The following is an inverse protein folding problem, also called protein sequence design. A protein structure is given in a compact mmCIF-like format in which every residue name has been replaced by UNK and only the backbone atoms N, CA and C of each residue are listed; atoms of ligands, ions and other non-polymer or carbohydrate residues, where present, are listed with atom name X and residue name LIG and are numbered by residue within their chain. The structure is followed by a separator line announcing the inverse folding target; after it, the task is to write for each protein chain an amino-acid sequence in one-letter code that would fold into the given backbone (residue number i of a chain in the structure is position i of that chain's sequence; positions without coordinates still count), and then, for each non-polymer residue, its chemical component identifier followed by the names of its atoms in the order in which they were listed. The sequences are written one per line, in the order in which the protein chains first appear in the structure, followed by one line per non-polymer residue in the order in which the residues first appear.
data_IF_239463853864
#
_entry.id   IF_239463853864
#
_cell.length_a   1.000
_cell.length_b   1.000
_cell.length_c   1.000
_cell.angle_alpha   90.00
_cell.angle_beta   90.00
_cell.angle_gamma   90.00
#
_symmetry.space_group_name_H-M   'P 1'
#
loop_
_entity.id
_entity.type
_entity.pdbx_description
1 polymer ?
#
# COMPACT_ATOMS: atom_id res chain seq x y z
N UNK A 1 11.03 3.78 13.76
CA UNK A 1 12.60 3.07 12.73
C UNK A 1 12.03 1.54 11.86
N UNK A 2 11.12 2.60 11.00
CA UNK A 2 10.62 1.22 9.58
C UNK A 2 11.52 0.92 8.43
N UNK A 3 12.32 2.23 8.43
CA UNK A 3 13.30 2.92 7.26
C UNK A 3 14.60 2.14 7.28
N UNK A 4 14.99 1.59 8.64
CA UNK A 4 16.24 0.53 8.54
C UNK A 4 15.95 -0.71 7.86
N UNK A 5 15.09 -1.55 7.80
CA UNK A 5 14.37 -2.58 7.59
C UNK A 5 14.19 -2.93 5.97
N UNK A 6 13.98 -1.61 5.63
CA UNK A 6 13.73 -1.34 4.18
C UNK A 6 15.08 -1.39 3.15
N UNK A 7 15.46 -1.02 4.08
CA UNK A 7 17.29 -0.26 3.37
C UNK A 7 18.43 -1.26 3.31
N UNK A 8 18.56 -2.37 3.92
CA UNK A 8 19.70 -3.37 4.04
C UNK A 8 19.71 -4.61 3.43
N UNK A 9 18.35 -4.94 2.92
CA UNK A 9 18.07 -6.38 2.69
C UNK A 9 18.02 -5.90 0.62
N UNK A 10 18.94 -6.21 -0.13
CA UNK A 10 18.18 -6.35 -1.50
C UNK A 10 17.63 -7.57 -2.10
N UNK A 11 17.29 -8.19 -1.06
CA UNK A 11 17.06 -9.95 -1.77
C UNK A 11 15.65 -9.53 -0.12
N UNK A 12 15.41 -8.65 -0.04
CA UNK A 12 14.13 -8.71 1.08
C UNK A 12 12.86 -8.96 -0.54
N UNK A 13 12.54 -10.42 0.00
CA UNK A 13 11.51 -10.51 -0.99
C UNK A 13 10.14 -10.29 -0.56
N UNK A 14 9.19 -10.16 -1.57
CA UNK A 14 7.79 -9.41 -1.03
C UNK A 14 7.42 -9.77 0.23
N UNK A 15 7.53 -10.69 0.85
CA UNK A 15 7.52 -11.07 2.06
C UNK A 15 7.51 -10.22 2.85
N UNK A 16 8.74 -9.35 3.17
CA UNK A 16 8.95 -8.40 3.73
C UNK A 16 8.23 -7.23 3.77
N UNK A 17 7.52 -7.00 2.54
CA UNK A 17 6.43 -5.70 2.19
C UNK A 17 4.83 -6.47 2.89
N UNK A 18 4.72 -7.34 2.61
CA UNK A 18 3.82 -8.21 3.02
C UNK A 18 3.41 -8.43 4.25
N UNK A 19 4.33 -8.24 4.85
CA UNK A 19 4.28 -8.27 6.73
C UNK A 19 3.90 -6.79 7.15
N UNK A 20 4.30 -5.86 6.40
CA UNK A 20 3.42 -4.58 6.81
C UNK A 20 1.58 -4.29 6.10
N UNK A 21 1.51 -4.57 5.42
CA UNK A 21 0.00 -4.37 5.11
C UNK A 21 -0.71 -4.94 6.13
N UNK A 22 -0.70 -6.14 6.72
CA UNK A 22 -1.69 -6.13 8.38
C UNK A 22 -1.78 -4.79 9.13
N UNK A 23 -0.61 -4.21 9.38
CA UNK A 23 0.05 -3.14 9.92
C UNK A 23 -0.93 -1.73 10.19
N UNK A 24 -0.54 -1.62 8.23
CA UNK A 24 -1.26 -0.51 7.15
C UNK A 24 -3.13 -0.58 7.92
N UNK A 25 -3.34 -2.26 7.47
CA UNK A 25 -4.68 -2.32 7.55
C UNK A 25 -4.96 -1.66 9.02
N UNK A 26 -4.36 -2.17 10.16
CA UNK A 26 -5.03 -1.97 11.44
C UNK A 26 -4.53 -0.40 11.80
N UNK A 27 -3.23 0.39 11.10
CA UNK A 27 -3.44 2.33 11.21
C UNK A 27 -4.54 2.84 10.42
N UNK A 28 -5.34 1.97 9.15
CA UNK A 28 -5.78 2.63 8.37
C UNK A 28 -7.04 3.85 8.75
N UNK A 29 -7.63 3.52 10.21
CA UNK A 29 -8.76 3.79 10.73
C UNK A 29 -8.43 5.11 11.84
N UNK A 30 -7.35 5.65 11.74
CA UNK A 30 -6.83 6.10 12.82
C UNK A 30 -6.73 7.94 12.13
N UNK A 31 -7.88 8.85 12.68
CA UNK A 31 -7.80 10.22 12.01
C UNK A 31 -6.90 11.17 12.01
N UNK A 32 -5.69 11.07 12.35
CA UNK A 32 -4.70 12.05 12.44
C UNK A 32 -4.24 12.17 11.34
N UNK A 33 -4.10 13.16 10.48
CA UNK A 33 -3.80 13.75 9.48
C UNK A 33 -2.49 12.99 8.53
N UNK A 34 -1.41 13.06 10.18
CA UNK A 34 -0.05 12.32 9.25
C UNK A 34 0.05 11.17 9.37
N UNK A 35 -0.95 10.38 10.17
CA UNK A 35 -1.23 8.59 9.87
C UNK A 35 -1.55 8.25 8.92
N UNK A 36 -2.70 8.72 8.72
CA UNK A 36 -3.47 8.81 7.42
C UNK A 36 -2.69 9.23 6.08
N UNK A 37 -1.76 9.82 6.08
CA UNK A 37 -1.41 10.18 5.02
C UNK A 37 0.05 9.26 4.98
N UNK A 38 0.51 8.65 5.82
CA UNK A 38 1.78 7.62 5.93
C UNK A 38 1.17 6.49 5.39
N UNK A 39 -0.20 6.07 6.37
CA UNK A 39 -0.46 4.92 5.82
C UNK A 39 -0.79 4.48 4.36
N UNK A 40 -1.54 5.62 3.75
CA UNK A 40 -1.86 5.80 2.22
C UNK A 40 -0.80 5.79 1.41
N UNK A 41 0.38 6.73 1.88
CA UNK A 41 1.78 6.47 1.05
C UNK A 41 2.49 5.17 1.01
N UNK A 42 2.52 4.57 2.23
CA UNK A 42 3.17 3.49 2.05
C UNK A 42 2.59 1.89 1.51
N UNK A 43 1.21 1.92 1.54
CA UNK A 43 -0.13 1.16 0.85
C UNK A 43 0.51 1.45 -0.64
N UNK A 44 0.51 2.50 -0.94
CA UNK A 44 0.46 2.81 -2.57
C UNK A 44 2.16 2.72 -2.74
N UNK A 45 2.82 3.04 -2.02
CA UNK A 45 4.53 2.85 -2.46
C UNK A 45 4.73 1.27 -2.68
N UNK A 46 4.02 0.19 -1.48
CA UNK A 46 4.38 -1.30 -2.07
C UNK A 46 3.56 -1.47 -2.55
N UNK A 47 2.32 -1.16 -3.53
CA UNK A 47 1.67 -1.67 -4.40
C UNK A 47 2.85 -1.47 -6.18
N UNK A 48 3.29 -0.26 -5.98
CA UNK A 48 4.29 -0.06 -7.04
C UNK A 48 5.47 -0.37 -7.51
N UNK A 49 5.78 -1.69 -6.64
CA UNK A 49 6.96 -2.28 -6.70
C UNK A 49 7.05 -3.19 -7.78
N UNK A 50 5.88 -4.19 -7.85
CA UNK A 50 5.99 -5.03 -8.64
C UNK A 50 4.72 -5.96 -8.61
N UNK A 51 4.03 -6.96 -9.37
CA UNK A 51 2.68 -7.12 -9.74
C UNK A 51 2.27 -7.95 -8.43
N UNK A 52 3.62 -9.00 -7.88
CA UNK A 52 2.97 -9.29 -6.89
C UNK A 52 2.66 -8.84 -5.41
N UNK A 53 3.20 -7.24 -5.46
CA UNK A 53 2.89 -6.67 -4.15
C UNK A 53 1.57 -5.77 -4.78
N UNK A 54 1.46 -5.18 -6.29
CA UNK A 54 0.15 -4.63 -6.44
C UNK A 54 -1.16 -5.42 -5.73
N UNK A 55 -1.00 -7.17 -6.44
CA UNK A 55 -1.77 -7.77 -5.82
C UNK A 55 -2.44 -7.60 -4.61
N UNK A 56 -1.68 -7.43 -3.92
CA UNK A 56 -1.46 -8.22 -1.95
C UNK A 56 -2.14 -6.68 -1.80
N UNK A 57 -1.38 -4.91 -2.25
CA UNK A 57 -1.67 -4.01 -1.96
C UNK A 57 -3.14 -3.85 -2.39
N UNK A 58 -3.66 -3.64 -3.52
CA UNK A 58 -5.14 -3.80 -3.97
C UNK A 58 -5.84 -4.40 -3.08
N UNK A 59 -5.86 -5.60 -2.53
CA UNK A 59 -6.65 -6.57 -1.96
C UNK A 59 -6.46 -5.60 -0.81
N UNK A 60 -5.46 -5.38 0.51
CA UNK A 60 -5.33 -4.98 1.68
C UNK A 60 -6.16 -3.66 1.04
N UNK A 61 -6.40 -2.64 0.22
CA UNK A 61 -6.97 -1.53 0.73
C UNK A 61 -8.67 -1.69 0.17
N UNK A 62 -9.33 -3.07 -0.57
CA UNK A 62 -10.17 -3.33 -0.82
C UNK A 62 -10.85 -3.77 0.86
N UNK A 63 -9.96 -4.85 1.37
CA UNK A 63 -10.21 -4.65 2.83
C UNK A 63 -10.37 -3.61 3.74
N UNK A 64 -9.37 -2.68 4.04
CA UNK A 64 -9.43 -1.20 4.68
C UNK A 64 -10.67 -0.62 4.35
N UNK A 65 -11.21 -0.57 2.87
CA UNK A 65 -12.93 -0.12 2.86
C UNK A 65 -13.71 -0.69 3.07
N UNK A 66 -13.53 -1.84 4.38
CA UNK A 66 -14.97 -2.30 4.81
C UNK A 66 -14.93 -1.68 6.26
N UNK A 67 -13.51 -1.03 6.37
CA UNK A 67 -13.65 -0.37 7.85
C UNK A 67 -14.74 0.59 7.82
N UNK A 68 -15.55 1.12 8.47
CA UNK A 68 -16.11 2.14 9.14
C UNK A 68 -15.19 3.37 9.72
N UNK A 69 -14.61 3.60 8.93
CA UNK A 69 -13.77 5.12 9.02
C UNK A 69 -14.15 5.92 8.13
N UNK A 70 -13.80 7.00 8.20
CA UNK A 70 -13.94 8.13 6.71
C UNK A 70 -12.04 7.86 6.27
N UNK A 71 -11.27 7.90 7.24
CA UNK A 71 -9.73 8.01 7.06
C UNK A 71 -9.42 6.38 6.16
N UNK A 72 -10.11 5.55 6.96
CA UNK A 72 -9.80 4.03 6.19
C UNK A 72 -10.53 4.04 4.45
N UNK A 73 -11.53 4.72 4.28
CA UNK A 73 -12.45 5.17 3.24
C UNK A 73 -11.59 5.67 2.16
N UNK A 74 -10.74 6.79 2.18
CA UNK A 74 -10.35 7.94 1.53
C UNK A 74 -8.74 6.98 1.46
N UNK A 75 -8.44 6.45 2.12
CA UNK A 75 -7.23 5.51 1.82
C UNK A 75 -6.95 4.49 0.84
N UNK A 76 -8.71 3.87 1.26
CA UNK A 76 -9.19 2.80 0.00
C UNK A 76 -8.94 3.24 -1.07
N UNK A 77 -9.74 4.44 -1.52
CA UNK A 77 -10.39 4.67 -2.56
C UNK A 77 -8.78 5.58 -3.17
N UNK A 78 -8.36 6.03 -2.60
CA UNK A 78 -6.85 6.92 -3.20
C UNK A 78 -5.92 5.56 -4.26
N UNK A 79 -5.39 4.59 -3.15
CA UNK A 79 -4.76 3.35 -3.18
C UNK A 79 -5.50 2.86 -4.40
N UNK A 80 -6.89 2.23 -4.20
CA UNK A 80 -7.16 1.71 -5.87
C UNK A 80 -7.07 2.23 -6.91
N UNK A 81 -7.64 3.65 -7.03
CA UNK A 81 -7.66 4.41 -8.03
C UNK A 81 -5.81 4.38 -8.90
N UNK A 82 -5.19 4.38 -7.74
CA UNK A 82 -3.86 4.91 -8.22
C UNK A 82 -3.01 3.59 -8.40
N UNK A 83 -3.05 2.33 -8.25
CA UNK A 83 -2.47 0.99 -8.49
C UNK A 83 -3.10 0.47 -9.20
N UNK A 84 -4.31 0.45 -9.81
CA UNK A 84 -5.02 -0.15 -10.82
C UNK A 84 -5.40 1.12 -12.33
N UNK A 85 -4.57 2.26 -12.02
CA UNK A 85 -4.20 2.98 -13.44
C UNK A 85 -3.68 2.71 -14.11
N UNK A 86 -3.30 2.97 -15.96
CA UNK A 86 -2.95 2.48 -16.75
C UNK A 86 -1.23 2.78 -16.52
N UNK A 87 -0.76 4.10 -15.37
CA UNK A 87 0.40 4.42 -15.71
C UNK A 87 1.16 3.61 -14.65
N UNK A 88 0.21 3.24 -13.65
CA UNK A 88 1.09 1.98 -12.45
C UNK A 88 0.91 0.52 -13.27
N UNK A 89 0.01 0.05 -13.92
CA UNK A 89 0.14 -0.88 -15.01
C UNK A 89 0.87 -1.29 -15.93
N UNK A 90 0.84 0.00 -16.70
CA UNK A 90 2.23 -0.50 -18.00
C UNK A 90 3.28 -0.11 -16.94
N UNK A 91 4.02 0.48 -16.36
CA UNK A 91 4.81 0.14 -15.47
C UNK A 91 5.13 -1.08 -15.08
N UNK A 92 4.01 -1.95 -14.66
CA UNK A 92 4.67 -2.56 -13.53
C UNK A 92 4.74 -4.04 -14.91
N UNK A 93 3.80 -4.09 -16.13
CA UNK A 93 3.85 -4.56 -17.21
C UNK A 93 5.09 -4.52 -17.91
N UNK A 94 5.87 -3.93 -17.50
CA UNK A 94 7.44 -3.35 -18.29
C UNK A 94 6.82 -2.19 -19.98
N UNK A 95 5.99 -2.13 -20.15
CA UNK A 95 5.38 -1.04 -21.44
C UNK A 95 6.10 0.32 -21.34
N UNK A 96 6.42 0.48 -22.07
CA UNK A 96 7.05 1.69 -22.38
C UNK A 96 5.91 2.68 -22.99
#
# INVERSE_FOLDING_TARGET
LMACLAVHDKKAGDQAFIEFLPLIKTHAGDDRNYVKKAVNWALRQIGKRNQNLNEAAIKTAEEIKQLDSRSARWIAADAIRELTGDAVQKKLAGVK
#
